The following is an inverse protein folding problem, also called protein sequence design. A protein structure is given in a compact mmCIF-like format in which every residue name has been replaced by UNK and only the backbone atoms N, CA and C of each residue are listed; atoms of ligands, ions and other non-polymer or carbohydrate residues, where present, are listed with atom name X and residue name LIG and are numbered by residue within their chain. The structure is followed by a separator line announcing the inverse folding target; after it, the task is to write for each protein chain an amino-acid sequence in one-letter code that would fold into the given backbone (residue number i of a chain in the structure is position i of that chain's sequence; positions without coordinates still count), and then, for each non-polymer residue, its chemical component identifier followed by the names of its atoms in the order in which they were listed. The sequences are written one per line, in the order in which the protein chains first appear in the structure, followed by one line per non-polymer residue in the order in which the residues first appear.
data_IF_760312643476
#
_entry.id   IF_760312643476
#
_cell.length_a   1.000
_cell.length_b   1.000
_cell.length_c   1.000
_cell.angle_alpha   90.00
_cell.angle_beta   90.00
_cell.angle_gamma   90.00
#
_symmetry.space_group_name_H-M   'P 1'
#
loop_
_entity.id
_entity.type
_entity.pdbx_description
1 polymer ?
#
# COMPACT_ATOMS: atom_id res chain seq x y z
N UNK A 1 10.86 13.40 -6.38
CA UNK A 1 10.13 12.99 -5.41
C UNK A 1 11.31 12.68 -4.29
N UNK A 2 12.14 11.85 -4.87
CA UNK A 2 13.73 10.87 -4.31
C UNK A 2 14.03 12.02 -2.65
N UNK A 3 13.90 13.14 -2.45
CA UNK A 3 14.29 14.33 -1.56
C UNK A 3 13.40 13.94 -0.34
N UNK A 4 12.20 14.01 -1.03
CA UNK A 4 11.62 13.46 0.53
C UNK A 4 10.81 12.08 0.41
N UNK A 5 11.50 11.13 0.00
CA UNK A 5 10.84 10.19 -0.08
C UNK A 5 9.64 9.39 -0.07
N UNK A 6 9.16 10.07 -1.02
CA UNK A 6 7.59 9.90 -1.34
C UNK A 6 7.48 9.13 -2.87
N UNK A 7 6.48 7.97 -2.77
CA UNK A 7 6.39 7.06 -4.08
C UNK A 7 5.22 7.26 -4.35
N UNK A 8 5.09 7.00 -5.91
CA UNK A 8 3.71 6.85 -6.48
C UNK A 8 2.34 6.08 -5.21
N UNK A 9 1.53 6.70 -5.28
CA UNK A 9 0.50 6.06 -4.17
C UNK A 9 0.05 6.39 -2.72
N UNK A 10 1.09 7.07 -2.48
CA UNK A 10 2.01 7.48 -1.54
C UNK A 10 0.59 8.62 -0.65
N UNK A 11 0.04 8.40 0.64
CA UNK A 11 -1.21 8.89 1.29
C UNK A 11 -0.50 10.02 1.92
N UNK A 12 -1.10 11.64 1.68
CA UNK A 12 -0.63 12.28 2.93
C UNK A 12 -1.21 13.57 2.63
N UNK A 13 -0.78 14.41 4.04
CA UNK A 13 -1.73 15.17 4.43
C UNK A 13 -1.64 16.63 4.08
N UNK A 14 -2.43 17.65 3.41
CA UNK A 14 -1.73 18.53 2.42
C UNK A 14 -2.54 19.64 3.59
N UNK A 15 -1.76 21.10 3.90
CA UNK A 15 -1.60 21.97 4.56
C UNK A 15 -1.12 23.14 3.80
N UNK A 16 -1.72 24.32 3.98
CA UNK A 16 -1.69 25.61 3.48
C UNK A 16 -0.70 26.40 4.47
N UNK A 17 0.54 26.82 4.56
CA UNK A 17 0.89 27.70 5.67
C UNK A 17 1.63 28.73 4.82
N UNK A 18 1.41 29.92 5.10
CA UNK A 18 1.54 31.00 4.27
C UNK A 18 2.38 31.15 2.70
N UNK A 19 0.76 31.26 2.19
CA UNK A 19 1.01 30.27 0.94
C UNK A 19 1.56 29.87 0.54
N UNK A 20 2.12 28.28 1.09
CA UNK A 20 3.01 27.43 0.66
C UNK A 20 2.35 25.93 0.62
N UNK A 21 2.07 25.56 -0.09
CA UNK A 21 1.24 23.94 -0.09
C UNK A 21 2.63 23.10 1.01
N UNK A 22 2.42 22.96 1.90
CA UNK A 22 3.32 21.56 2.93
C UNK A 22 2.65 20.26 2.39
N UNK A 23 3.49 19.51 2.17
CA UNK A 23 3.12 18.21 1.84
C UNK A 23 3.28 17.43 3.38
N UNK A 24 2.61 16.56 4.10
CA UNK A 24 2.98 15.87 4.66
C UNK A 24 3.04 14.20 5.07
N UNK A 25 4.11 13.74 5.09
CA UNK A 25 3.79 12.25 4.67
C UNK A 25 3.06 11.55 5.98
N UNK A 26 2.13 10.74 5.40
CA UNK A 26 1.03 10.28 6.71
C UNK A 26 2.08 9.35 6.97
N UNK A 27 1.95 8.12 8.33
CA UNK A 27 2.99 7.54 8.54
C UNK A 27 2.24 6.04 8.07
N UNK A 28 3.38 5.24 7.51
CA UNK A 28 2.88 4.18 7.22
C UNK A 28 2.45 3.24 8.33
N UNK A 29 0.86 2.59 8.33
CA UNK A 29 0.32 1.72 9.22
C UNK A 29 1.04 0.69 9.34
N UNK A 30 2.18 0.75 10.46
CA UNK A 30 2.58 -0.67 10.73
C UNK A 30 1.53 -1.53 11.80
N UNK A 31 2.12 -2.82 10.76
CA UNK A 31 1.49 -3.93 11.61
C UNK A 31 2.51 -5.03 12.68
N UNK A 32 1.47 -5.69 13.64
CA UNK A 32 2.66 -6.70 13.64
C UNK A 32 1.97 -7.51 12.96
N UNK A 33 2.99 -8.98 13.20
CA UNK A 33 2.98 -10.23 12.58
C UNK A 33 1.83 -10.92 13.42
N UNK A 34 2.21 -10.39 14.80
CA UNK A 34 1.27 -11.44 15.48
C UNK A 34 -0.26 -10.78 15.32
N UNK A 35 -0.49 -9.56 15.72
CA UNK A 35 -1.89 -9.18 15.42
C UNK A 35 -2.30 -9.51 13.78
N UNK A 36 -1.90 -9.60 13.03
CA UNK A 36 -2.29 -10.01 11.65
C UNK A 36 -2.48 -11.65 11.85
N UNK A 37 -1.74 -12.12 12.34
CA UNK A 37 -2.44 -14.27 12.50
C UNK A 37 -2.95 -13.93 13.68
N UNK A 38 -3.67 -12.87 14.72
CA UNK A 38 -4.73 -13.28 15.13
C UNK A 38 -5.47 -12.95 15.05
N UNK A 39 -6.00 -11.90 13.58
CA UNK A 39 -7.35 -12.01 12.99
C UNK A 39 -7.31 -12.78 11.64
N UNK A 40 -7.06 -13.76 11.74
CA UNK A 40 -7.20 -14.94 10.67
C UNK A 40 -8.53 -15.94 11.69
N UNK A 41 -9.34 -16.22 10.39
CA UNK A 41 -10.56 -16.66 11.04
C UNK A 41 -10.69 -18.23 9.97
N UNK A 42 -11.86 -18.90 10.46
CA UNK A 42 -12.15 -19.94 9.22
C UNK A 42 -13.05 -19.19 8.43
N UNK A 43 -14.06 -18.26 8.60
CA UNK A 43 -14.83 -17.42 7.56
C UNK A 43 -13.51 -16.64 6.65
N UNK A 44 -12.73 -15.87 7.10
CA UNK A 44 -11.32 -15.36 6.42
C UNK A 44 -10.68 -15.79 5.60
N UNK A 45 -10.72 -16.99 5.78
CA UNK A 45 -9.24 -18.07 5.37
C UNK A 45 -9.78 -17.83 3.51
N UNK A 46 -8.80 -17.59 3.16
CA UNK A 46 -8.96 -16.71 1.71
C UNK A 46 -8.47 -18.55 1.16
N UNK A 47 -8.69 -19.13 -0.46
CA UNK A 47 -7.98 -20.12 -0.87
C UNK A 47 -6.86 -19.87 -1.76
N UNK A 48 -5.99 -20.52 -2.67
CA UNK A 48 -5.33 -19.91 -3.31
C UNK A 48 -6.01 -19.55 -4.54
N UNK A 49 -5.87 -18.27 -4.74
CA UNK A 49 -5.83 -17.57 -6.10
C UNK A 49 -5.16 -18.25 -7.30
N UNK A 50 -6.45 -18.05 -8.16
CA UNK A 50 -5.44 -18.80 -10.00
C UNK A 50 -5.46 -17.41 -10.59
N UNK A 51 -4.44 -17.49 -11.34
CA UNK A 51 -3.58 -16.16 -11.66
C UNK A 51 -4.19 -16.33 -13.33
N UNK A 52 -4.96 -17.79 -13.39
CA UNK A 52 -4.67 -18.13 -15.17
C UNK A 52 -3.54 -18.35 -15.97
N UNK A 53 -4.11 -18.52 -17.09
CA UNK A 53 -2.83 -18.66 -18.05
C UNK A 53 -2.95 -17.01 -18.83
N UNK A 54 -1.49 -16.86 -19.10
CA UNK A 54 -0.89 -15.94 -19.45
C UNK A 54 -1.60 -15.33 -21.46
N UNK A 55 -2.57 -14.30 -21.06
CA UNK A 55 -3.64 -13.61 -22.39
C UNK A 55 -2.22 -12.94 -22.88
N UNK A 56 -0.87 -12.45 -22.60
CA UNK A 56 -0.13 -11.62 -23.63
C UNK A 56 0.30 -12.66 -24.70
N UNK A 57 0.94 -11.64 -25.58
CA UNK A 57 1.79 -12.35 -26.83
C UNK A 57 3.50 -11.63 -26.30
N UNK A 58 3.92 -11.64 -24.74
CA UNK A 58 5.33 -12.01 -24.50
C UNK A 58 5.67 -12.81 -24.43
N UNK A 59 5.78 -13.52 -25.86
CA UNK A 59 6.69 -15.31 -26.38
C UNK A 59 8.02 -14.30 -25.72
N UNK A 60 9.24 -14.92 -24.88
CA UNK A 60 10.32 -15.26 -24.94
C UNK A 60 10.83 -15.31 -25.86
#
# INVERSE_FOLDING_TARGET
MKAAALNVDDTVDIEVQEGRIVLIPTKEKTYSLDALLSGITEENMHNKADFGKPTGKEML
#
